data_IF_291835699548
#
_entry.id   IF_291835699548
#
_cell.length_a   1.000
_cell.length_b   1.000
_cell.length_c   1.000
_cell.angle_alpha   90.00
_cell.angle_beta   90.00
_cell.angle_gamma   90.00
#
_symmetry.space_group_name_H-M   'P 1'
#
loop_
_entity.id
_entity.type
_entity.pdbx_description
1 polymer ?
#
# COMPACT_ATOMS: atom_id res chain seq x y z
N UNK A 1 55.59 -11.79 -3.78
CA UNK A 1 53.91 -12.27 -4.16
C UNK A 1 53.07 -12.76 -3.17
N UNK A 2 53.51 -13.10 -2.25
CA UNK A 2 52.48 -13.66 -0.95
C UNK A 2 51.95 -12.47 -0.46
N UNK A 3 52.21 -11.01 0.08
CA UNK A 3 52.11 -10.00 0.44
C UNK A 3 51.34 -9.43 -0.55
N UNK A 4 51.67 -9.51 -2.17
CA UNK A 4 50.46 -8.74 -2.73
C UNK A 4 49.00 -9.54 -3.03
N UNK A 5 49.35 -10.91 -2.51
CA UNK A 5 48.19 -11.60 -2.85
C UNK A 5 47.13 -11.74 -1.72
N UNK A 6 47.59 -11.19 -0.24
CA UNK A 6 46.92 -10.75 0.61
C UNK A 6 46.47 -9.28 0.66
N UNK A 7 46.80 -8.68 0.23
CA UNK A 7 46.59 -7.65 -0.01
C UNK A 7 45.19 -7.16 -0.93
N UNK A 8 45.55 -7.97 -2.54
CA UNK A 8 44.24 -8.45 -3.44
C UNK A 8 43.09 -8.79 -2.70
N UNK A 9 43.40 -10.05 -2.10
CA UNK A 9 42.22 -10.93 -0.99
C UNK A 9 41.31 -10.16 -0.27
N UNK A 10 42.09 -8.86 0.38
CA UNK A 10 41.56 -7.98 1.63
C UNK A 10 40.58 -7.21 1.16
N UNK A 11 41.56 -6.27 -0.07
CA UNK A 11 40.22 -5.61 -1.42
C UNK A 11 39.70 -6.18 -1.60
N UNK A 12 39.16 -7.48 -1.94
CA UNK A 12 37.89 -8.10 -2.46
C UNK A 12 37.17 -8.63 -1.57
N UNK A 13 37.10 -8.22 0.04
CA UNK A 13 36.24 -8.41 0.56
C UNK A 13 34.70 -7.30 0.82
N UNK A 14 35.26 -6.45 -0.10
CA UNK A 14 34.38 -5.02 -0.45
C UNK A 14 33.42 -5.41 -1.28
N UNK A 15 33.39 -5.84 -2.59
CA UNK A 15 32.70 -6.06 -2.81
C UNK A 15 32.22 -7.87 -2.68
N UNK A 16 32.46 -8.26 -2.09
CA UNK A 16 31.59 -9.51 -1.76
C UNK A 16 30.92 -8.84 -0.41
N UNK A 17 31.37 -8.13 0.53
CA UNK A 17 30.08 -7.56 1.23
C UNK A 17 28.91 -6.69 1.05
N UNK A 18 29.79 -5.75 -0.42
CA UNK A 18 28.34 -5.50 -0.77
C UNK A 18 27.35 -5.96 -1.69
N UNK A 19 28.26 -7.23 -2.21
CA UNK A 19 26.79 -8.40 -3.01
C UNK A 19 26.16 -8.67 -1.80
N UNK A 20 26.82 -9.43 -1.18
CA UNK A 20 26.31 -9.87 0.34
C UNK A 20 24.87 -9.30 1.19
N UNK A 21 25.50 -7.96 0.99
CA UNK A 21 24.66 -6.57 1.69
C UNK A 21 22.99 -6.54 0.42
N UNK A 22 23.40 -6.38 -0.72
CA UNK A 22 22.28 -6.65 -1.51
C UNK A 22 21.76 -7.88 -1.59
N UNK A 23 22.06 -8.95 -1.20
CA UNK A 23 21.24 -9.99 -1.05
C UNK A 23 20.40 -9.81 0.04
N UNK A 24 21.13 -9.72 1.00
CA UNK A 24 20.08 -9.53 2.43
C UNK A 24 19.24 -8.99 2.15
N UNK A 25 19.72 -7.67 1.92
CA UNK A 25 18.54 -6.50 1.53
C UNK A 25 16.98 -6.63 0.70
N UNK A 26 17.85 -7.63 -0.32
CA UNK A 26 16.75 -7.71 -1.27
C UNK A 26 16.03 -8.61 -0.88
N UNK A 27 16.31 -9.60 0.29
CA UNK A 27 15.57 -10.55 1.22
C UNK A 27 14.10 -9.25 2.28
N UNK A 28 14.93 -8.74 2.71
CA UNK A 28 14.05 -7.80 3.41
C UNK A 28 12.93 -7.10 2.73
N UNK A 29 13.57 -6.53 2.02
CA UNK A 29 12.64 -5.74 1.07
C UNK A 29 10.93 -6.19 0.20
N UNK A 30 11.67 -7.88 0.56
CA UNK A 30 10.39 -8.55 -0.14
C UNK A 30 10.27 -9.66 0.91
N UNK A 31 10.34 -9.01 2.42
CA UNK A 31 9.78 -10.05 3.75
C UNK A 31 9.93 -11.13 3.60
N UNK A 32 11.16 -11.83 3.34
CA UNK A 32 11.67 -13.05 3.62
C UNK A 32 11.78 -13.39 4.74
N UNK A 33 11.28 -15.18 4.72
CA UNK A 33 12.24 -15.27 6.61
C UNK A 33 13.23 -15.33 6.30
N UNK A 34 13.89 -15.35 7.96
CA UNK A 34 15.31 -14.99 7.70
C UNK A 34 15.91 -16.06 7.56
N UNK A 35 15.82 -17.34 7.33
CA UNK A 35 16.27 -18.72 6.86
C UNK A 35 16.39 -18.70 5.74
N UNK A 36 15.34 -17.75 4.80
CA UNK A 36 15.63 -17.92 3.91
C UNK A 36 16.71 -17.03 3.15
N UNK A 37 16.69 -16.08 4.06
CA UNK A 37 17.57 -15.13 3.21
C UNK A 37 18.83 -15.19 3.70
N UNK A 38 19.31 -15.95 4.81
CA UNK A 38 20.72 -16.46 4.95
C UNK A 38 20.84 -17.63 3.96
N UNK A 39 20.32 -18.33 3.41
CA UNK A 39 20.33 -19.62 2.77
C UNK A 39 20.73 -18.79 1.21
N UNK A 40 19.50 -18.02 0.90
CA UNK A 40 19.44 -17.52 -1.08
C UNK A 40 21.40 -16.48 -0.95
N UNK A 41 21.38 -15.93 0.12
CA UNK A 41 22.32 -14.84 0.19
C UNK A 41 24.06 -15.96 0.29
N UNK A 42 24.17 -16.97 0.86
CA UNK A 42 24.62 -18.02 1.14
C UNK A 42 24.75 -18.56 -0.07
N UNK A 43 24.15 -19.45 -0.68
CA UNK A 43 24.20 -20.26 -1.78
C UNK A 43 24.64 -18.92 -3.33
N UNK A 44 24.35 -18.06 -3.31
CA UNK A 44 23.95 -16.76 -4.33
C UNK A 44 25.56 -16.23 -4.29
N UNK A 45 26.05 -15.58 -3.05
CA UNK A 45 27.47 -15.22 -2.32
C UNK A 45 28.77 -16.18 -2.59
N UNK A 46 28.51 -17.29 -1.46
CA UNK A 46 29.39 -17.56 -1.10
C UNK A 46 29.76 -18.98 -1.99
N UNK A 47 28.85 -19.81 -2.07
CA UNK A 47 28.98 -20.89 -3.11
C UNK A 47 29.34 -21.11 -4.25
N UNK A 48 29.56 -19.87 -5.44
CA UNK A 48 30.16 -19.89 -6.37
C UNK A 48 31.75 -19.27 -6.40
N UNK A 49 31.92 -18.45 -4.77
CA UNK A 49 32.88 -18.31 -4.87
C UNK A 49 33.80 -19.65 -4.40
N UNK A 50 33.39 -20.30 -3.95
CA UNK A 50 33.82 -21.87 -3.20
C UNK A 50 33.83 -22.58 -4.47
N UNK A 51 33.23 -22.95 -5.63
CA UNK A 51 33.05 -23.28 -6.67
C UNK A 51 34.52 -22.73 -7.74
N UNK A 52 34.38 -21.62 -7.82
CA UNK A 52 35.40 -20.96 -8.71
C UNK A 52 36.79 -21.46 -8.20
N UNK A 53 36.97 -21.36 -6.51
CA UNK A 53 37.95 -21.58 -5.94
C UNK A 53 38.78 -23.34 -6.47
N UNK A 54 37.56 -24.00 -6.53
CA UNK A 54 38.02 -25.42 -7.01
C UNK A 54 38.33 -25.57 -8.01
N UNK A 55 37.84 -24.73 -9.09
CA UNK A 55 37.92 -24.84 -10.65
C UNK A 55 39.17 -24.64 -11.10
N UNK A 56 39.58 -23.27 -10.48
CA UNK A 56 40.86 -22.99 -11.02
C UNK A 56 42.08 -23.19 -10.29
N UNK A 57 41.85 -24.59 -9.22
CA UNK A 57 42.67 -24.97 -8.52
C UNK A 57 43.41 -24.67 -7.28
N UNK A 58 43.84 -25.29 -6.08
CA UNK A 58 44.22 -24.81 -4.76
C UNK A 58 45.37 -23.83 -4.38
N UNK A 59 45.14 -23.06 -4.92
CA UNK A 59 46.33 -21.54 -5.20
C UNK A 59 45.51 -20.18 -5.01
N UNK A 60 46.37 -19.66 -3.90
CA UNK A 60 46.28 -18.78 -3.00
C UNK A 60 45.30 -17.00 -4.46
N UNK A 61 45.88 -17.12 -5.34
CA UNK A 61 45.02 -16.62 -5.97
C UNK A 61 44.01 -16.58 -6.94
N UNK A 62 43.44 -18.04 -6.91
CA UNK A 62 42.13 -18.02 -7.25
C UNK A 62 41.47 -17.85 -6.51
N UNK A 63 41.29 -17.58 -5.06
CA UNK A 63 40.31 -17.30 -4.49
C UNK A 63 40.14 -16.22 -4.41
N UNK A 64 41.64 -15.17 -4.34
CA UNK A 64 41.36 -13.94 -4.66
C UNK A 64 40.65 -13.46 -6.15
N UNK A 65 40.98 -14.11 -7.16
CA UNK A 65 40.20 -13.63 -8.26
C UNK A 65 38.45 -13.99 -8.03
N UNK A 66 38.01 -15.40 -7.50
CA UNK A 66 37.05 -15.77 -7.33
C UNK A 66 36.12 -14.87 -6.40
N UNK A 67 37.13 -14.08 -5.08
CA UNK A 67 36.30 -12.90 -4.24
C UNK A 67 36.08 -11.54 -5.23
N UNK A 68 37.01 -11.15 -5.93
CA UNK A 68 36.49 -10.19 -7.05
C UNK A 68 35.30 -10.10 -8.07
N UNK A 69 35.59 -11.43 -8.83
CA UNK A 69 35.41 -11.93 -10.35
C UNK A 69 33.79 -11.77 -10.18
N UNK A 70 33.13 -13.14 -9.08
CA UNK A 70 31.60 -13.43 -8.84
C UNK A 70 31.09 -12.28 -8.14
N UNK A 71 31.33 -11.41 -6.72
CA UNK A 71 30.64 -10.30 -6.27
C UNK A 71 30.82 -8.80 -7.34
N UNK A 72 31.33 -8.79 -7.98
CA UNK A 72 31.24 -7.90 -8.76
C UNK A 72 30.66 -8.61 -10.43
N UNK A 73 30.56 -9.12 -10.85
CA UNK A 73 28.95 -9.98 -11.92
C UNK A 73 28.05 -9.93 -11.29
N UNK A 74 27.84 -10.25 -10.45
CA UNK A 74 26.27 -10.26 -9.03
C UNK A 74 26.05 -8.92 -9.29
N UNK A 75 26.78 -7.62 -8.68
CA UNK A 75 26.47 -6.26 -8.58
C UNK A 75 26.36 -6.10 -9.85
N UNK A 76 26.57 -6.26 -10.99
CA UNK A 76 26.39 -5.66 -12.13
C UNK A 76 25.50 -5.87 -13.06
N UNK A 77 24.96 -7.30 -12.67
CA UNK A 77 24.01 -8.37 -13.35
C UNK A 77 22.69 -7.49 -12.04
N UNK A 78 22.25 -7.30 -10.91
CA UNK A 78 21.56 -7.17 -10.34
C UNK A 78 20.63 -5.99 -10.86
N UNK A 79 20.80 -5.06 -11.19
CA UNK A 79 20.15 -3.85 -11.85
C UNK A 79 19.22 -4.38 -13.02
N UNK A 80 19.70 -5.47 -13.77
CA UNK A 80 18.90 -5.98 -14.74
C UNK A 80 18.10 -6.45 -14.77
N UNK A 81 18.13 -7.38 -13.13
CA UNK A 81 16.50 -8.13 -12.84
C UNK A 81 15.86 -7.21 -11.65
N UNK A 82 16.19 -6.08 -10.80
CA UNK A 82 15.68 -5.69 -10.16
C UNK A 82 16.68 -3.52 -10.07
N UNK A 83 15.61 -2.81 -11.09
CA UNK A 83 16.46 -1.70 -11.66
C UNK A 83 15.37 -1.24 -10.44
N UNK A 84 16.68 -0.13 -10.42
CA UNK A 84 16.49 1.04 -9.47
C UNK A 84 16.39 0.63 -7.88
N UNK A 85 16.68 -0.81 -7.46
CA UNK A 85 16.78 -1.05 -6.02
C UNK A 85 17.76 -1.64 -5.31
N UNK A 86 19.13 -1.29 -6.51
CA UNK A 86 20.21 -2.03 -6.13
C UNK A 86 20.41 -1.17 -4.31
N UNK A 87 20.80 0.23 -4.82
CA UNK A 87 20.66 1.36 -3.74
C UNK A 87 20.23 0.78 -2.21
N UNK A 88 18.80 0.43 -2.35
CA UNK A 88 18.15 0.55 -1.36
C UNK A 88 18.32 -0.87 -0.12
N UNK A 89 18.50 -2.00 -1.60
CA UNK A 89 18.71 -3.14 -1.02
C UNK A 89 20.49 -3.19 -0.53
N UNK A 90 21.29 -2.70 -1.03
CA UNK A 90 22.78 -2.11 0.12
C UNK A 90 22.33 -1.78 1.26
N UNK A 91 21.80 -0.81 1.26
CA UNK A 91 21.13 0.10 2.64
C UNK A 91 20.68 -1.00 3.55
N UNK A 92 19.55 -1.39 2.82
CA UNK A 92 18.80 -2.48 4.07
C UNK A 92 19.73 -3.78 4.32
N UNK A 93 20.53 -4.44 3.33
CA UNK A 93 21.54 -5.23 3.86
C UNK A 93 22.64 -4.93 4.73
N UNK A 94 23.33 -3.89 5.02
CA UNK A 94 24.43 -2.85 6.21
C UNK A 94 23.55 -2.74 7.56
N UNK A 95 22.25 -2.66 7.29
CA UNK A 95 21.82 -2.16 8.70
C UNK A 95 21.36 -3.48 8.84
N UNK A 96 20.92 -4.88 8.20
CA UNK A 96 21.18 -6.19 8.89
C UNK A 96 22.56 -6.51 9.91
N UNK A 97 23.65 -6.22 8.82
CA UNK A 97 24.86 -7.60 9.20
C UNK A 97 25.68 -6.55 9.83
N UNK A 98 25.48 -4.71 9.92
CA UNK A 98 26.45 -4.42 10.68
C UNK A 98 25.98 -3.26 11.85
N UNK A 99 24.78 -3.41 12.01
CA UNK A 99 24.08 -2.77 13.26
C UNK A 99 24.01 -3.64 14.44
N UNK A 100 24.90 -2.87 15.71
CA UNK A 100 24.79 -3.56 16.51
C UNK A 100 24.87 -2.20 17.25
N UNK A 101 23.64 -2.29 18.09
CA UNK A 101 23.84 -1.01 19.53
C UNK A 101 22.16 -0.19 19.00
N UNK A 102 21.39 -0.83 18.07
CA UNK A 102 19.75 -0.09 18.74
C UNK A 102 19.45 0.64 17.42
N UNK A 103 18.43 1.41 17.39
CA UNK A 103 17.92 2.13 15.93
C UNK A 103 18.92 3.06 15.47
N UNK A 104 19.86 3.72 16.40
CA UNK A 104 20.52 4.69 15.70
C UNK A 104 21.62 4.13 14.94
N UNK A 105 22.18 3.55 15.38
CA UNK A 105 23.15 2.06 14.99
C UNK A 105 23.14 1.30 13.84
N UNK A 106 21.65 0.71 13.34
CA UNK A 106 20.89 0.66 12.21
C UNK A 106 20.86 1.60 10.98
N UNK A 107 20.45 2.79 11.54
CA UNK A 107 20.41 4.06 10.39
C UNK A 107 21.69 4.37 9.95
N UNK A 108 22.33 4.23 10.88
CA UNK A 108 23.62 4.79 10.41
C UNK A 108 24.65 4.03 9.73
N UNK A 109 24.67 2.82 9.78
CA UNK A 109 24.27 1.23 9.12
C UNK A 109 24.36 1.44 7.78
N UNK A 110 22.74 1.73 7.27
CA UNK A 110 22.25 1.73 6.26
C UNK A 110 22.46 3.09 5.58
N UNK A 111 22.53 3.82 6.13
CA UNK A 111 23.33 5.17 5.16
C UNK A 111 24.75 4.55 4.50
N UNK A 112 25.85 4.08 5.53
CA UNK A 112 26.80 4.01 5.01
C UNK A 112 26.73 2.84 4.05
N UNK A 113 26.07 2.04 4.45
CA UNK A 113 25.54 0.79 3.23
C UNK A 113 25.42 1.83 1.62
N UNK A 114 24.31 2.73 1.29
CA UNK A 114 24.02 3.60 0.18
C UNK A 114 25.11 4.55 -0.44
N UNK A 115 25.74 5.01 0.82
CA UNK A 115 27.28 5.68 0.67
C UNK A 115 27.80 5.04 -0.47
N UNK A 116 28.48 3.28 -0.01
CA UNK A 116 29.05 2.75 -0.33
C UNK A 116 28.65 2.02 -1.63
N UNK A 117 27.60 1.95 -2.50
CA UNK A 117 26.95 2.19 -3.24
C UNK A 117 27.32 2.56 -4.72
N UNK A 118 27.80 1.95 -5.64
CA UNK A 118 28.38 3.23 -7.05
C UNK A 118 26.88 3.32 -7.01
N UNK A 119 27.41 5.14 -7.92
CA UNK A 119 26.30 5.74 -8.80
C UNK A 119 25.56 4.49 -9.59
N UNK A 120 24.43 4.92 -9.72
CA UNK A 120 24.05 3.62 -10.84
C UNK A 120 24.45 5.00 -12.26
N UNK A 121 25.04 3.94 -12.97
CA UNK A 121 25.32 4.71 -14.49
C UNK A 121 23.92 4.36 -14.96
N UNK A 122 23.04 5.39 -14.96
CA UNK A 122 22.21 5.56 -15.80
C UNK A 122 22.20 5.30 -17.66
N UNK A 123 22.21 3.57 -17.35
CA UNK A 123 22.51 2.68 -18.43
C UNK A 123 20.76 3.25 -19.77
N UNK A 124 21.38 4.03 -20.19
CA UNK A 124 20.15 4.65 -21.30
C UNK A 124 19.79 4.10 -22.26
N UNK A 125 18.53 3.37 -21.99
CA UNK A 125 17.68 3.21 -23.08
C UNK A 125 17.62 4.16 -24.18
N UNK A 126 17.67 3.53 -25.61
CA UNK A 126 17.42 4.93 -26.74
C UNK A 126 16.52 5.08 -26.45
N UNK A 127 16.76 6.73 -26.58
CA UNK A 127 15.30 7.53 -26.57
C UNK A 127 14.06 7.66 -27.38
N UNK A 128 13.15 7.44 -27.15
CA UNK A 128 12.15 7.38 -28.12
C UNK A 128 12.09 8.61 -29.34
N UNK A 129 12.05 8.37 -30.36
CA UNK A 129 12.27 9.24 -31.97
C UNK A 129 11.49 10.37 -31.19
N UNK A 130 12.52 10.93 -31.45
CA UNK A 130 12.28 13.09 -31.56
C UNK A 130 10.70 13.22 -31.30
N UNK A 131 11.08 13.60 -29.83
CA UNK A 131 9.95 14.97 -29.63
C UNK A 131 10.34 16.16 -29.97
N UNK A 132 9.51 17.31 -30.63
CA UNK A 132 10.13 18.40 -31.15
C UNK A 132 10.40 18.76 -30.36
N UNK A 133 11.31 20.10 -30.20
CA UNK A 133 11.94 20.76 -29.64
C UNK A 133 10.93 21.71 -28.89
N UNK A 134 10.65 21.40 -27.30
CA UNK A 134 9.89 22.23 -26.64
C UNK A 134 10.89 23.43 -26.16
N UNK A 135 10.17 24.65 -26.82
CA UNK A 135 10.23 26.04 -26.83
C UNK A 135 10.35 25.95 -25.20
N UNK A 136 11.50 27.06 -24.26
CA UNK A 136 11.83 27.18 -22.77
C UNK A 136 10.40 27.57 -22.19
N UNK A 137 10.00 26.51 -21.32
CA UNK A 137 8.87 26.53 -20.35
C UNK A 137 9.69 27.34 -19.50
N UNK A 138 9.16 28.48 -19.35
CA UNK A 138 8.74 28.98 -18.35
C UNK A 138 7.75 28.58 -17.32
N UNK A 139 8.28 28.59 -16.18
CA UNK A 139 7.37 28.15 -14.97
C UNK A 139 6.02 28.86 -15.19
N UNK A 140 5.08 27.94 -15.54
CA UNK A 140 3.87 28.62 -15.43
C UNK A 140 3.74 27.85 -14.25
N UNK A 141 2.95 28.63 -12.95
CA UNK A 141 2.33 28.26 -11.92
C UNK A 141 1.02 27.98 -11.91
N UNK A 142 0.39 27.08 -12.57
CA UNK A 142 -0.28 26.22 -13.10
C UNK A 142 -1.60 26.51 -12.12
N UNK A 143 -2.39 27.46 -12.24
CA UNK A 143 -3.78 27.90 -11.51
C UNK A 143 -4.35 26.51 -11.39
N UNK A 144 -4.48 25.57 -10.60
CA UNK A 144 -5.18 24.63 -10.28
C UNK A 144 -6.76 24.73 -10.57
N UNK A 145 -6.96 24.18 -11.28
CA UNK A 145 -8.37 23.70 -11.87
C UNK A 145 -8.91 24.10 -10.88
N UNK A 146 -10.96 23.82 -10.74
CA UNK A 146 -11.50 24.20 -9.88
C UNK A 146 -11.89 22.90 -9.17
N UNK A 147 -11.44 21.59 -9.64
CA UNK A 147 -11.83 20.59 -9.38
C UNK A 147 -10.13 19.83 -8.85
N UNK A 148 -9.10 20.38 -8.79
CA UNK A 148 -7.91 20.29 -8.35
C UNK A 148 -7.20 21.44 -6.92
N UNK A 149 -6.77 20.35 -6.06
CA UNK A 149 -6.07 20.99 -4.94
C UNK A 149 -4.32 20.86 -4.73
N UNK A 150 -3.49 21.12 -4.58
CA UNK A 150 -2.52 21.21 -4.30
C UNK A 150 -2.18 21.45 -2.81
N UNK A 151 -1.80 20.43 -1.91
CA UNK A 151 -1.47 20.20 -0.52
C UNK A 151 -0.36 20.68 -0.17
N UNK A 152 0.32 21.04 0.60
CA UNK A 152 1.71 21.08 1.22
C UNK A 152 1.87 19.76 2.16
N UNK A 153 2.70 19.04 1.95
CA UNK A 153 3.13 18.12 3.21
C UNK A 153 4.16 18.08 3.90
N UNK A 154 4.52 17.21 5.21
CA UNK A 154 5.55 17.39 5.96
C UNK A 154 5.57 16.03 6.12
N UNK A 155 7.05 16.09 5.88
CA UNK A 155 7.66 14.72 6.26
C UNK A 155 8.91 14.09 5.73
N UNK A 156 9.55 13.06 5.54
CA UNK A 156 10.76 12.61 4.98
C UNK A 156 10.04 11.11 4.34
N UNK A 157 10.54 10.90 2.92
CA UNK A 157 10.71 9.68 2.31
C UNK A 157 9.07 9.54 2.15
N UNK A 158 8.63 8.07 2.58
CA UNK A 158 7.22 7.69 2.60
C UNK A 158 6.22 8.27 3.51
N UNK A 159 6.47 8.74 4.33
CA UNK A 159 5.32 9.40 5.23
C UNK A 159 5.26 11.00 4.66
N UNK A 160 4.11 11.13 4.35
CA UNK A 160 3.26 12.64 3.81
C UNK A 160 2.37 12.85 4.45
N UNK A 161 2.46 14.09 5.90
CA UNK A 161 1.23 14.71 6.83
C UNK A 161 0.98 15.58 5.76
N UNK A 162 -0.15 15.63 5.43
CA UNK A 162 -1.14 16.29 4.49
C UNK A 162 -2.22 16.91 5.48
N UNK A 163 -2.63 18.68 5.83
CA UNK A 163 -4.13 18.74 6.17
C UNK A 163 -5.50 18.36 5.52
N UNK A 164 -6.45 17.91 7.03
CA UNK A 164 -7.69 17.20 6.28
C UNK A 164 -8.54 17.51 7.26
N UNK A 165 -9.38 18.33 6.50
CA UNK A 165 -10.91 19.43 7.39
C UNK A 165 -11.69 18.36 7.71
N UNK A 166 -12.21 18.57 8.89
CA UNK A 166 -13.06 17.48 9.39
C UNK A 166 -14.50 18.93 10.09
N UNK A 167 -15.27 18.81 9.49
CA UNK A 167 -16.07 20.00 9.88
C UNK A 167 -15.25 21.27 9.68
N UNK A 168 -15.48 21.95 11.28
CA UNK A 168 -14.81 23.17 10.87
C UNK A 168 -13.16 22.85 11.66
N UNK A 169 -13.02 21.74 12.03
CA UNK A 169 -11.79 21.42 12.73
C UNK A 169 -10.09 21.12 11.79
N UNK A 170 -9.35 21.62 11.58
CA UNK A 170 -8.19 20.82 10.71
C UNK A 170 -7.66 20.11 11.15
N UNK A 171 -7.26 18.97 10.63
CA UNK A 171 -6.29 17.98 11.19
C UNK A 171 -5.62 17.20 10.66
N UNK A 172 -4.23 17.10 10.66
CA UNK A 172 -2.85 16.81 10.37
C UNK A 172 -3.21 15.29 10.13
N UNK A 173 -3.22 15.04 9.25
CA UNK A 173 -3.64 13.10 8.50
C UNK A 173 -2.01 12.70 7.76
N UNK A 174 -2.13 11.32 8.37
CA UNK A 174 -0.28 10.77 7.44
C UNK A 174 -1.10 10.10 6.43
N UNK A 175 -0.85 10.31 5.14
CA UNK A 175 -1.66 10.15 3.81
C UNK A 175 -0.71 9.05 3.95
N UNK A 176 -1.44 7.51 3.77
CA UNK A 176 -1.49 6.09 3.44
C UNK A 176 -2.12 5.42 3.02
N UNK A 177 -1.32 5.09 1.66
CA UNK A 177 -2.13 4.07 0.60
C UNK A 177 -2.20 2.74 0.74
N UNK A 178 -1.39 2.57 2.01
CA UNK A 178 -1.91 0.96 2.48
C UNK A 178 -3.21 0.92 3.05
N UNK A 179 -3.35 2.00 3.88
CA UNK A 179 -4.88 1.74 4.62
C UNK A 179 -5.99 1.91 3.81
N UNK A 180 -6.90 0.87 4.16
CA UNK A 180 -8.02 0.70 3.68
C UNK A 180 -9.29 1.48 3.85
N UNK A 181 -8.95 2.31 5.04
CA UNK A 181 -10.10 2.71 6.02
C UNK A 181 -9.63 3.84 6.72
N UNK A 182 -10.06 5.03 6.70
CA UNK A 182 -8.82 6.15 7.33
C UNK A 182 -9.91 6.53 8.39
N UNK A 183 -8.33 6.79 9.55
CA UNK A 183 -8.74 6.25 11.12
C UNK A 183 -8.67 7.40 11.71
N UNK A 184 -8.61 7.93 13.16
CA UNK A 184 -8.71 8.85 13.82
C UNK A 184 -8.55 8.21 15.04
N UNK A 185 -7.71 8.88 15.86
CA UNK A 185 -7.78 8.59 17.64
C UNK A 185 -8.85 9.13 18.22
N UNK A 186 -8.95 8.59 19.20
CA UNK A 186 -10.38 9.21 20.41
C UNK A 186 -10.39 10.29 20.66
N UNK A 187 -9.07 11.06 21.04
CA UNK A 187 -9.05 12.23 21.29
C UNK A 187 -9.18 13.60 20.09
N UNK A 188 -8.44 12.60 19.16
CA UNK A 188 -9.48 13.78 17.81
C UNK A 188 -10.57 13.89 17.27
N UNK A 189 -11.42 12.29 17.56
CA UNK A 189 -13.14 12.09 17.38
C UNK A 189 -14.00 12.99 18.69
N UNK A 190 -12.86 13.07 19.81
CA UNK A 190 -13.67 13.89 20.99
C UNK A 190 -13.56 15.70 20.46
N UNK A 191 -12.84 15.79 20.08
CA UNK A 191 -12.76 17.39 19.87
C UNK A 191 -13.03 17.56 18.22
N UNK A 192 -13.65 16.59 17.44
CA UNK A 192 -14.66 17.09 16.37
C UNK A 192 -16.03 16.98 17.25
N UNK A 193 -16.39 16.57 18.89
CA UNK A 193 -17.64 16.17 18.98
C UNK A 193 -18.36 15.10 18.63
N UNK A 194 -17.45 13.82 18.05
CA UNK A 194 -17.91 12.93 17.45
C UNK A 194 -17.90 11.98 18.48
N UNK A 195 -19.37 11.38 19.10
CA UNK A 195 -19.25 10.06 20.11
C UNK A 195 -19.19 9.14 19.58
N UNK A 196 -18.29 7.94 20.37
CA UNK A 196 -18.38 7.09 19.94
C UNK A 196 -19.83 5.65 20.45
N UNK A 197 -20.41 5.03 19.63
CA UNK A 197 -21.67 4.45 20.00
C UNK A 197 -21.10 3.00 20.89
N UNK A 198 -21.68 2.40 21.56
CA UNK A 198 -21.30 1.18 22.30
C UNK A 198 -21.64 0.02 21.21
N UNK A 199 -22.45 0.38 20.70
CA UNK A 199 -22.95 -0.82 19.07
C UNK A 199 -22.42 -0.51 18.26
N UNK A 200 -21.47 0.66 18.10
CA UNK A 200 -20.67 0.73 17.05
C UNK A 200 -20.35 -0.63 16.07
N UNK A 201 -20.23 -0.57 14.44
CA UNK A 201 -19.82 -1.56 14.07
C UNK A 201 -18.60 -1.79 14.20
N UNK A 202 -17.89 -2.72 14.45
CA UNK A 202 -16.62 -3.19 14.17
C UNK A 202 -15.52 -3.97 13.11
N UNK A 203 -14.30 -3.56 12.56
CA UNK A 203 -13.75 -3.95 11.49
C UNK A 203 -12.40 -4.30 11.93
N UNK A 204 -12.33 -5.42 11.88
CA UNK A 204 -11.00 -6.21 11.84
C UNK A 204 -10.01 -5.30 11.04
N UNK A 205 -8.98 -4.41 11.54
CA UNK A 205 -7.73 -3.78 10.40
C UNK A 205 -6.88 -4.60 11.06
N UNK A 206 -5.83 -5.03 9.78
CA UNK A 206 -4.28 -5.71 9.65
C UNK A 206 -3.65 -4.20 9.84
N UNK A 207 -3.03 -4.08 11.03
CA UNK A 207 -1.98 -3.44 11.05
C UNK A 207 -0.33 -3.87 11.52
N UNK A 208 0.70 -3.13 10.97
CA UNK A 208 2.18 -3.74 11.43
C UNK A 208 2.49 -4.63 13.10
N UNK A 209 1.40 -4.17 13.42
CA UNK A 209 1.29 -5.15 15.04
C UNK A 209 0.25 -5.78 14.94
N UNK A 210 -0.27 -6.45 13.66
CA UNK A 210 -0.90 -7.14 14.11
C UNK A 210 -2.56 -7.27 13.58
N UNK A 211 -3.63 -8.08 13.90
CA UNK A 211 -4.78 -7.75 13.42
C UNK A 211 -5.55 -7.34 14.95
N UNK A 212 -6.58 -5.92 14.35
CA UNK A 212 -6.73 -5.53 15.55
C UNK A 212 -8.47 -5.34 15.40
N UNK A 213 -9.44 -4.95 16.25
CA UNK A 213 -10.48 -4.53 16.30
C UNK A 213 -10.36 -3.13 16.56
N UNK A 214 -11.48 -2.32 15.33
CA UNK A 214 -11.57 -0.92 15.32
C UNK A 214 -13.05 -0.87 15.26
N UNK A 215 -13.47 -0.20 16.03
CA UNK A 215 -14.87 0.72 16.00
C UNK A 215 -14.82 1.52 14.80
N UNK A 216 -16.16 1.93 14.40
CA UNK A 216 -16.15 2.31 13.65
C UNK A 216 -17.58 3.36 13.67
N UNK A 217 -17.18 4.74 13.09
CA UNK A 217 -18.11 5.89 13.45
C UNK A 217 -18.21 6.63 11.79
N UNK A 218 -19.22 7.57 11.99
CA UNK A 218 -19.81 7.75 10.66
C UNK A 218 -19.75 8.91 10.29
N UNK A 219 -18.54 10.23 9.90
CA UNK A 219 -18.93 11.66 9.58
C UNK A 219 -19.26 11.76 8.50
N UNK A 220 -20.02 12.92 8.18
CA UNK A 220 -21.01 13.38 7.44
C UNK A 220 -20.05 13.67 6.11
N UNK A 221 -18.70 14.61 6.61
CA UNK A 221 -18.36 15.22 5.45
C UNK A 221 -16.90 15.35 5.37
N UNK A 222 -15.90 14.76 4.84
CA UNK A 222 -14.32 15.47 4.66
C UNK A 222 -13.94 15.84 3.80
N UNK A 223 -13.15 17.17 4.09
CA UNK A 223 -12.41 17.74 2.88
C UNK A 223 -11.09 17.93 3.31
N UNK A 224 -10.54 17.49 1.40
CA UNK A 224 -9.43 17.28 1.44
C UNK A 224 -8.64 18.64 0.53
N UNK A 225 -8.34 19.66 0.84
CA UNK A 225 -7.81 20.75 0.10
C UNK A 225 -8.98 21.59 -0.22
N UNK A 226 -10.11 21.62 0.19
CA UNK A 226 -11.57 22.34 0.34
C UNK A 226 -12.21 21.10 -0.55
N UNK A 227 -11.98 20.20 -1.39
CA UNK A 227 -12.97 19.28 -1.87
C UNK A 227 -13.43 18.44 -1.36
N UNK A 228 -15.28 18.03 -0.57
CA UNK A 228 -15.85 17.38 -0.19
C UNK A 228 -15.58 16.27 -0.40
N UNK A 229 -15.65 14.91 0.16
CA UNK A 229 -15.81 13.44 0.37
C UNK A 229 -17.21 13.64 1.43
N UNK A 230 -18.07 12.72 0.77
CA UNK A 230 -19.46 12.63 1.90
C UNK A 230 -19.59 11.00 2.13
N UNK A 231 -19.74 11.24 3.93
CA UNK A 231 -20.43 9.81 4.52
C UNK A 231 -19.19 8.97 4.26
N UNK A 232 -18.20 9.41 5.00
CA UNK A 232 -16.99 8.59 5.53
C UNK A 232 -16.89 7.87 7.07
N UNK A 233 -16.66 6.98 6.41
CA UNK A 233 -16.67 5.76 7.90
C UNK A 233 -15.21 5.61 8.49
N UNK A 234 -14.90 6.43 9.14
CA UNK A 234 -13.66 6.00 10.38
C UNK A 234 -13.54 5.30 10.96
N UNK A 235 -12.21 4.70 11.19
CA UNK A 235 -11.64 3.37 11.96
C UNK A 235 -11.02 4.06 13.05
N UNK A 236 -11.89 3.91 14.59
CA UNK A 236 -10.75 4.15 15.97
C UNK A 236 -9.47 3.38 16.30
N UNK A 237 -8.86 4.42 15.89
CA UNK A 237 -6.90 3.46 15.91
C UNK A 237 -6.59 4.75 16.95
N UNK A 238 -5.81 3.89 18.14
CA UNK A 238 -5.10 4.98 18.80
C UNK A 238 -3.42 4.83 18.35
N UNK A 239 -3.18 3.55 17.59
CA UNK A 239 -1.52 3.50 17.39
C UNK A 239 -1.35 3.87 15.81
N UNK A 240 -2.35 4.00 15.10
CA UNK A 240 -2.41 5.08 13.44
C UNK A 240 -2.51 6.47 13.84
N UNK A 241 -2.11 7.05 15.01
CA UNK A 241 -1.70 8.28 15.55
C UNK A 241 -0.38 8.58 16.22
N UNK A 242 0.10 9.24 15.84
CA UNK A 242 1.03 10.01 17.01
C UNK A 242 1.04 11.50 17.25
N UNK A 243 2.50 12.16 17.68
CA UNK A 243 2.66 13.62 17.98
C UNK A 243 1.89 14.74 16.89
N UNK A 244 2.24 14.45 15.99
CA UNK A 244 2.10 14.95 14.43
C UNK A 244 1.06 14.62 13.92
N UNK A 245 0.19 13.45 13.90
CA UNK A 245 -0.53 13.04 12.86
C UNK A 245 -2.03 13.07 13.80
N UNK A 246 -3.07 12.95 14.03
CA UNK A 246 -4.48 12.61 13.96
C UNK A 246 -4.93 10.88 13.84
N UNK A 247 -4.19 10.35 12.85
CA UNK A 247 -4.60 9.38 12.15
C UNK A 247 -3.97 9.29 10.67
N UNK A 248 -4.62 8.12 10.28
CA UNK A 248 -4.38 7.57 8.31
C UNK A 248 -5.37 8.30 7.58
N UNK A 249 -5.23 9.05 6.69
CA UNK A 249 -5.75 9.09 5.37
C UNK A 249 -6.00 7.99 4.71
N UNK A 250 -6.96 7.29 4.67
CA UNK A 250 -6.81 6.02 3.97
C UNK A 250 -7.62 5.83 2.59
N UNK A 251 -7.60 4.97 1.87
CA UNK A 251 -8.00 4.79 0.39
C UNK A 251 -9.57 4.83 -0.03
N UNK A 252 -10.36 5.02 0.86
CA UNK A 252 -11.55 5.34 1.31
C UNK A 252 -11.99 6.52 0.96
N UNK A 253 -11.14 7.76 1.39
CA UNK A 253 -10.85 9.26 1.37
C UNK A 253 -10.08 8.88 -0.20
N UNK A 254 -9.06 9.05 -0.10
CA UNK A 254 -8.08 9.67 -0.92
C UNK A 254 -8.21 8.66 -2.26
N UNK A 255 -8.55 7.32 -2.19
CA UNK A 255 -8.90 7.01 -3.48
C UNK A 255 -10.72 7.48 -4.67
N UNK A 256 -10.62 8.38 -3.92
CA UNK A 256 -11.53 9.32 -4.50
C UNK A 256 -11.33 10.74 -5.16
N UNK A 257 -10.18 10.36 -5.44
CA UNK A 257 -9.20 11.58 -6.23
C UNK A 257 -8.36 10.57 -6.93
N UNK A 258 -8.50 11.42 -7.79
CA UNK A 258 -6.22 10.98 -8.97
C UNK A 258 -5.61 11.92 -8.11
N UNK A 259 -4.14 11.14 -7.18
CA UNK A 259 -3.27 11.69 -6.00
C UNK A 259 -1.94 11.59 -7.16
N UNK A 260 -1.50 12.80 -7.21
CA UNK A 260 0.20 13.10 -7.45
C UNK A 260 1.04 14.13 -6.54
N UNK A 261 1.94 13.06 -6.41
CA UNK A 261 2.92 13.41 -5.35
C UNK A 261 4.14 13.87 -6.12
N UNK A 262 4.51 15.69 -5.99
CA UNK A 262 5.56 16.46 -6.18
C UNK A 262 6.62 16.18 -5.15
N UNK A 263 7.60 15.55 -5.45
CA UNK A 263 8.77 15.86 -4.04
C UNK A 263 9.59 17.00 -4.03
N UNK A 264 9.49 17.67 -5.21
CA UNK A 264 10.70 18.78 -5.19
C UNK A 264 9.71 19.73 -4.74
N UNK A 265 8.35 19.92 -5.22
CA UNK A 265 7.91 21.19 -4.52
C UNK A 265 7.29 20.76 -3.27
N UNK A 266 7.32 19.54 -2.39
CA UNK A 266 6.78 19.01 -1.15
C UNK A 266 5.35 19.04 -1.40
N UNK A 267 4.58 18.83 -2.69
CA UNK A 267 2.93 19.22 -2.22
C UNK A 267 2.26 17.47 -3.07
N UNK A 268 1.44 17.27 -2.29
CA UNK A 268 0.15 16.16 -2.70
C UNK A 268 -1.00 16.82 -3.26
N UNK A 269 -0.98 16.35 -5.04
CA UNK A 269 -1.78 17.12 -5.53
C UNK A 269 -3.12 16.40 -5.90
N UNK A 270 -4.13 16.63 -5.42
CA UNK A 270 -5.53 16.18 -5.77
C UNK A 270 -6.65 16.20 -6.25
N UNK A 271 -7.04 15.74 -7.70
CA UNK A 271 -8.14 15.76 -8.31
C UNK A 271 -8.85 15.33 -8.12
N UNK A 272 -10.28 15.51 -7.89
CA UNK A 272 -11.62 14.93 -8.11
C UNK A 272 -11.75 14.04 -9.42
N UNK A 273 -12.14 12.76 -8.60
CA UNK A 273 -12.28 11.59 -9.81
C UNK A 273 -13.80 12.12 -10.64
N UNK A 274 -14.15 11.74 -12.09
CA UNK A 274 -15.62 12.40 -12.46
C UNK A 274 -16.34 10.81 -12.44
N UNK A 275 -17.50 11.06 -12.33
CA UNK A 275 -18.47 9.93 -12.15
C UNK A 275 -18.62 9.42 -10.38
N UNK A 276 -19.46 8.73 -9.97
CA UNK A 276 -19.73 7.69 -8.80
C UNK A 276 -18.77 7.04 -8.60
N UNK A 277 -17.80 7.38 -7.51
CA UNK A 277 -16.94 6.37 -6.94
C UNK A 277 -18.03 4.94 -6.23
N UNK A 278 -17.48 3.70 -6.08
CA UNK A 278 -17.96 2.80 -5.45
C UNK A 278 -17.27 3.16 -3.85
N UNK A 279 -18.73 3.27 -2.84
CA UNK A 279 -18.09 3.63 -1.42
C UNK A 279 -18.78 2.41 -0.49
N UNK A 280 -18.48 1.04 -1.30
CA UNK A 280 -18.78 -0.47 -0.43
C UNK A 280 -17.99 -0.44 0.72
N UNK A 281 -17.01 -0.06 1.12
CA UNK A 281 -15.81 0.28 2.45
C UNK A 281 -16.75 1.21 3.28
N UNK A 282 -17.44 2.82 2.98
CA UNK A 282 -17.93 3.23 3.75
C UNK A 282 -19.66 2.91 4.12
N UNK A 283 -19.85 1.90 3.33
CA UNK A 283 -21.62 2.05 3.43
C UNK A 283 -21.43 0.21 4.12
N UNK A 284 -20.85 -0.28 3.58
CA UNK A 284 -20.91 -2.33 4.15
C UNK A 284 -20.99 -2.40 5.48
N UNK A 285 -19.99 -1.81 6.55
CA UNK A 285 -20.48 -2.05 8.16
C UNK A 285 -21.96 -1.57 8.57
N UNK A 286 -22.60 -0.10 7.74
CA UNK A 286 -23.72 0.02 8.34
C UNK A 286 -24.70 -0.56 7.77
N UNK A 287 -24.51 -1.47 6.39
CA UNK A 287 -25.86 -1.97 5.31
C UNK A 287 -25.77 -3.41 5.78
N UNK A 288 -26.69 -4.15 6.44
CA UNK A 288 -26.86 -5.40 6.53
C UNK A 288 -27.90 -5.79 5.28
N UNK A 289 -26.93 -6.60 4.61
CA UNK A 289 -27.36 -7.70 3.62
C UNK A 289 -27.86 -8.79 4.18
N UNK A 290 -29.31 -9.21 3.78
CA UNK A 290 -29.61 -10.76 4.08
C UNK A 290 -30.52 -11.34 2.91
N UNK A 291 -30.18 -12.42 2.89
CA UNK A 291 -31.06 -12.80 0.90
C UNK A 291 -31.91 -14.55 1.89
N UNK A 292 -33.08 -14.47 0.78
CA UNK A 292 -33.97 -15.90 0.95
C UNK A 292 -33.90 -16.25 -0.23
N UNK A 293 -33.54 -17.50 -0.73
CA UNK A 293 -33.95 -18.15 -2.21
C UNK A 293 -35.65 -18.91 -1.72
N UNK A 294 -35.91 -18.88 -2.90
CA UNK A 294 -37.47 -19.47 -2.85
C UNK A 294 -37.73 -20.43 -3.49
N UNK A 295 -37.83 -21.94 -4.01
CA UNK A 295 -37.86 -22.41 -5.24
C UNK A 295 -39.13 -23.17 -5.39
N UNK A 296 -39.73 -22.45 -6.55
CA UNK A 296 -41.24 -22.80 -6.69
C UNK A 296 -41.26 -24.15 -7.32
N UNK A 297 -42.66 -24.90 -7.59
CA UNK A 297 -43.09 -26.38 -7.87
C UNK A 297 -42.60 -26.26 -9.56
N UNK A 298 -42.22 -25.19 -10.09
CA UNK A 298 -41.93 -24.88 -11.47
C UNK A 298 -40.73 -24.32 -12.10
N UNK A 299 -40.05 -24.96 -11.13
CA UNK A 299 -38.27 -24.88 -10.78
C UNK A 299 -37.99 -23.64 -11.77
N UNK A 300 -39.09 -22.24 -10.98
CA UNK A 300 -38.33 -21.05 -10.60
C UNK A 300 -37.74 -20.73 -9.71
N UNK A 301 -36.65 -20.23 -9.40
CA UNK A 301 -36.10 -19.82 -8.38
C UNK A 301 -35.71 -18.06 -8.06
N UNK A 302 -36.67 -17.68 -7.00
CA UNK A 302 -36.80 -16.48 -6.69
C UNK A 302 -35.87 -16.49 -5.28
N UNK A 303 -34.97 -15.03 -5.42
CA UNK A 303 -34.24 -14.69 -4.48
C UNK A 303 -34.41 -13.17 -3.77
N UNK A 304 -35.11 -13.31 -2.56
CA UNK A 304 -35.33 -12.35 -1.53
C UNK A 304 -34.14 -11.66 -1.43
N UNK A 305 -33.59 -10.20 -1.23
CA UNK A 305 -32.52 -9.82 -0.83
C UNK A 305 -33.02 -8.51 -0.23
N UNK A 306 -32.88 -8.39 1.15
CA UNK A 306 -33.37 -7.56 1.81
C UNK A 306 -31.96 -6.90 2.42
N UNK A 307 -31.76 -5.26 2.84
CA UNK A 307 -31.01 -4.46 3.05
C UNK A 307 -31.52 -3.73 4.21
N UNK A 308 -31.01 -3.83 5.73
CA UNK A 308 -31.54 -2.90 6.66
C UNK A 308 -30.36 -2.26 7.05
N UNK A 309 -30.82 -0.71 6.96
CA UNK A 309 -29.98 0.40 6.20
C UNK A 309 -29.77 1.02 7.76
N UNK A 310 -28.22 0.97 8.94
CA UNK A 310 -28.36 1.30 10.07
C UNK A 310 -27.32 2.53 10.06
N UNK A 311 -27.38 3.16 8.72
CA UNK A 311 -26.49 4.72 9.07
C UNK A 311 -27.14 5.41 9.16
N UNK A 312 -27.25 7.44 9.26
CA UNK A 312 -27.59 8.51 9.79
C UNK A 312 -28.22 9.13 8.29
N UNK A 313 -27.32 8.01 7.12
CA UNK A 313 -27.51 8.86 5.73
C UNK A 313 -28.59 7.81 4.93
N UNK A 314 -28.85 8.20 3.47
CA UNK A 314 -29.52 6.94 2.64
C UNK A 314 -28.87 6.46 1.72
N UNK A 315 -28.90 5.22 1.43
CA UNK A 315 -28.22 4.48 0.46
C UNK A 315 -28.58 4.48 -0.32
N UNK A 316 -28.34 5.23 -2.02
CA UNK A 316 -29.07 5.45 -3.14
C UNK A 316 -28.49 4.10 -3.76
N UNK A 317 -27.99 3.26 -3.69
CA UNK A 317 -27.88 2.57 -4.66
C UNK A 317 -26.68 1.06 -3.72
N UNK A 318 -27.23 -0.06 -4.06
CA UNK A 318 -26.93 -0.73 -3.23
C UNK A 318 -26.76 -2.17 -4.39
N UNK A 319 -25.60 -3.06 -5.08
CA UNK A 319 -25.58 -3.69 -5.61
C UNK A 319 -25.20 -5.19 -4.95
N UNK A 320 -26.14 -6.12 -5.29
CA UNK A 320 -25.94 -6.90 -4.26
C UNK A 320 -25.84 -8.58 -5.03
N UNK A 321 -24.29 -9.07 -5.38
CA UNK A 321 -24.22 -10.44 -6.09
C UNK A 321 -24.89 -11.88 -5.33
N UNK A 322 -25.44 -12.43 -5.84
CA UNK A 322 -26.21 -13.71 -5.31
C UNK A 322 -24.52 -14.44 -6.39
N UNK A 323 -24.50 -15.37 -5.64
CA UNK A 323 -23.53 -16.50 -6.35
C UNK A 323 -24.27 -17.88 -6.02
N UNK A 324 -24.40 -18.51 -6.77
CA UNK A 324 -25.40 -20.23 -7.10
C UNK A 324 -24.62 -20.90 -7.43
N UNK A 325 -23.57 -21.63 -7.12
CA UNK A 325 -23.14 -23.02 -7.51
C UNK A 325 -21.12 -21.93 -8.60
N UNK A 326 -21.83 -21.98 -10.14
CA UNK A 326 -20.56 -21.03 -10.94
C UNK A 326 -21.32 -19.82 -11.41
N UNK A 327 -22.72 -19.93 -11.01
CA UNK A 327 -23.91 -19.11 -11.55
C UNK A 327 -23.42 -17.75 -10.98
N UNK A 328 -23.36 -16.40 -11.64
CA UNK A 328 -23.70 -15.14 -10.49
C UNK A 328 -24.43 -14.08 -10.84
N UNK A 329 -25.59 -14.08 -10.03
CA UNK A 329 -26.58 -13.09 -10.71
C UNK A 329 -26.08 -11.51 -10.14
N UNK A 330 -26.87 -10.65 -10.05
CA UNK A 330 -27.35 -9.46 -8.99
C UNK A 330 -28.57 -9.46 -8.55
N UNK A 331 -28.94 -8.32 -7.55
CA UNK A 331 -29.72 -7.84 -7.14
C UNK A 331 -29.73 -6.45 -6.67
N UNK A 332 -30.17 -5.30 -7.52
CA UNK A 332 -30.63 -4.05 -7.18
C UNK A 332 -31.36 -3.53 -5.85
N UNK A 333 -30.81 -3.00 -5.22
CA UNK A 333 -31.67 -1.98 -4.00
C UNK A 333 -31.53 -0.65 -4.23
N UNK A 334 -32.60 0.02 -4.22
CA UNK A 334 -32.24 1.65 -3.77
C UNK A 334 -32.83 2.41 -3.26
N UNK A 335 -32.56 3.51 -2.96
CA UNK A 335 -33.13 4.44 -1.70
C UNK A 335 -33.43 4.06 -0.50
N UNK A 336 -32.50 3.59 -0.11
CA UNK A 336 -32.84 2.87 1.12
C UNK A 336 -32.63 4.24 2.76
N UNK A 337 -33.54 4.94 3.03
CA UNK A 337 -33.66 5.94 3.76
C UNK A 337 -32.94 5.29 4.59
N UNK A 338 -32.40 6.39 5.81
CA UNK A 338 -31.86 5.98 7.19
C UNK A 338 -32.60 5.25 8.24
N UNK A 339 -31.96 4.53 9.12
CA UNK A 339 -33.42 3.13 9.74
C UNK A 339 -34.23 2.57 8.93
N UNK A 340 -34.21 2.60 7.31
CA UNK A 340 -35.18 1.65 6.72
C UNK A 340 -34.30 0.63 6.48
N UNK A 341 -35.55 -0.72 5.90
CA UNK A 341 -35.15 -1.86 4.91
C UNK A 341 -35.40 -1.95 3.46
N UNK A 342 -34.61 -2.27 2.60
CA UNK A 342 -35.09 -2.21 1.57
C UNK A 342 -34.90 -3.17 1.08
N UNK A 343 -36.02 -3.82 0.20
CA UNK A 343 -36.00 -5.02 -0.30
C UNK A 343 -36.64 -5.14 -1.66
N UNK A 344 -36.17 -6.41 -2.78
CA UNK A 344 -36.17 -7.28 -3.78
C UNK A 344 -36.42 -8.33 -4.12
N UNK A 345 -36.53 -8.64 -5.22
CA UNK A 345 -36.96 -10.02 -5.67
C UNK A 345 -36.07 -10.10 -6.83
N UNK A 346 -35.22 -10.85 -6.69
CA UNK A 346 -34.07 -11.00 -8.12
C UNK A 346 -34.84 -12.54 -8.78
N UNK A 347 -35.44 -12.70 -10.00
CA UNK A 347 -35.55 -13.93 -10.61
C UNK A 347 -34.53 -14.64 -10.97
N UNK A 348 -34.37 -15.94 -11.10
CA UNK A 348 -33.10 -16.51 -11.80
C UNK A 348 -33.82 -17.60 -12.87
N UNK A 349 -32.79 -17.33 -13.57
CA UNK A 349 -33.32 -18.59 -14.86
C UNK A 349 -33.43 -19.67 -14.32
N UNK A 350 -34.93 -20.59 -14.81
CA UNK A 350 -35.20 -21.73 -14.41
C UNK A 350 -34.05 -22.81 -14.61
N UNK A 351 -33.64 -23.68 -13.83
CA UNK A 351 -32.64 -24.43 -13.77
C UNK A 351 -31.47 -24.32 -12.87
N UNK A 352 -31.60 -23.09 -12.61
CA UNK A 352 -30.36 -22.67 -11.39
C UNK A 352 -30.57 -23.51 -10.52
N UNK A 353 -29.05 -23.63 -10.19
CA UNK A 353 -28.83 -24.51 -8.49
C UNK A 353 -28.44 -23.64 -7.90
N UNK A 354 -29.16 -23.50 -6.67
CA UNK A 354 -29.32 -22.34 -5.78
C UNK A 354 -29.45 -23.33 -4.19
N UNK A 355 -29.52 -24.24 -4.51
CA UNK A 355 -29.79 -25.15 -3.21
C UNK A 355 -28.75 -24.42 -1.95
N UNK A 356 -27.72 -23.80 -2.69
CA UNK A 356 -26.46 -23.64 -1.87
C UNK A 356 -25.89 -22.50 -2.44
N UNK A 357 -25.97 -20.93 -1.26
CA UNK A 357 -25.95 -19.68 -2.39
C UNK A 357 -24.89 -19.06 -1.45
N UNK A 358 -24.65 -17.87 -1.49
CA UNK A 358 -23.75 -16.45 -0.96
C UNK A 358 -24.03 -15.16 -1.65
N UNK A 359 -24.20 -14.45 -0.44
CA UNK A 359 -24.43 -13.18 -1.27
C UNK A 359 -23.38 -12.04 -0.25
N UNK A 360 -23.12 -10.90 -1.36
CA UNK A 360 -22.04 -10.55 -1.23
C UNK A 360 -22.47 -8.91 -1.80
N UNK A 361 -22.15 -7.84 -0.92
CA UNK A 361 -22.13 -6.77 -1.03
C UNK A 361 -21.28 -5.86 -2.36
N UNK A 362 -21.78 -6.04 -3.88
CA UNK A 362 -20.30 -6.19 -4.68
C UNK A 362 -20.24 -4.19 -5.11
N UNK A 363 -21.28 -3.60 -5.06
CA UNK A 363 -21.20 -1.55 -5.33
C UNK A 363 -22.24 -1.27 -4.19
N UNK A 364 -21.99 -0.09 -3.61
CA UNK A 364 -22.48 0.74 -2.82
C UNK A 364 -22.37 2.01 -2.85
N UNK A 365 -23.26 3.02 -2.81
CA UNK A 365 -23.39 4.62 -2.98
C UNK A 365 -24.28 4.72 -2.02
N UNK A 366 -23.69 6.12 -1.13
CA UNK A 366 -24.62 7.15 -0.88
C UNK A 366 -26.02 7.74 -1.36
#
# INVERSE_FOLDING_TARGET
MKQVATLVLLAGLVPAALALAAMVGLGVLRALPPAQIALSATLVVALPIAGLHLAFGRRLWSVAAAVWLWPACLLAALPGYFPGELHDAIGSGFAVMFAVGGPDATARAARFGRELSLPESDGALPPPAAERAAEPCTPVATALSSDQVALPYEGQGHSLAVPVQFGETELTMLFDTGATVTTLNRRSLASLGVQIPSDAPELSLRTANGERSAKLVLIPRVWVGGLPVDGVTIGVCEECADERTAGLLGLNVSGQFLVTVDTVRKEVVFQAREGRQDRIVDIGPWLKVRATAKVWPDERVEVEVIADNRADRTVSEAIVGIHCGEDNFVAKLADITPGATGTTVSRLPAGSDCDSYRVTLDHAYW
#
